data_IF_694151704694
#
_entry.id   IF_694151704694
#
_cell.length_a   1.000
_cell.length_b   1.000
_cell.length_c   1.000
_cell.angle_alpha   90.00
_cell.angle_beta   90.00
_cell.angle_gamma   90.00
#
_symmetry.space_group_name_H-M   'P 1'
#
loop_
_entity.id
_entity.type
_entity.pdbx_description
1 polymer ?
#
# COMPACT_ATOMS: atom_id res chain seq x y z
N UNK A 1 4.24 -10.03 10.60
CA UNK A 1 4.76 -9.43 10.55
C UNK A 1 3.69 -8.19 9.75
N UNK A 2 3.61 -8.41 8.84
CA UNK A 2 2.39 -7.84 7.34
C UNK A 2 1.37 -7.33 8.76
N UNK A 3 0.67 -8.23 9.08
CA UNK A 3 -0.66 -7.64 10.15
C UNK A 3 -0.67 -6.12 10.94
N UNK A 4 0.61 -6.04 11.58
CA UNK A 4 0.81 -5.02 12.25
C UNK A 4 1.33 -3.96 11.86
N UNK A 5 1.92 -4.51 10.39
CA UNK A 5 2.23 -3.58 9.54
C UNK A 5 1.32 -2.09 8.20
N UNK A 6 0.34 -3.02 8.10
CA UNK A 6 -0.58 -2.99 7.30
C UNK A 6 -2.19 -2.53 8.27
N UNK A 7 -2.17 -2.04 10.00
CA UNK A 7 -3.32 -1.98 10.51
C UNK A 7 -3.68 -0.82 10.69
N UNK A 8 -4.96 -0.32 10.32
CA UNK A 8 -5.39 0.75 10.41
C UNK A 8 -4.99 1.45 9.13
N UNK A 9 -4.72 0.84 7.85
CA UNK A 9 -4.64 0.99 7.00
C UNK A 9 -5.81 2.19 6.13
N UNK A 10 -6.15 2.90 5.42
CA UNK A 10 -7.02 3.36 4.42
C UNK A 10 -8.20 2.67 4.13
N UNK A 11 -7.74 1.78 3.54
CA UNK A 11 -8.48 0.54 3.24
C UNK A 11 -9.21 -0.32 3.86
N UNK A 12 -9.05 -0.28 5.19
CA UNK A 12 -9.93 -1.04 6.51
C UNK A 12 -10.52 0.36 7.15
N UNK A 13 -10.48 1.48 6.93
CA UNK A 13 -11.28 2.44 6.98
C UNK A 13 -12.76 2.32 6.29
N UNK A 14 -12.23 2.00 4.75
CA UNK A 14 -13.31 2.36 3.59
C UNK A 14 -13.82 0.80 3.65
N UNK A 15 -13.25 -0.39 4.08
CA UNK A 15 -14.11 -0.96 4.24
C UNK A 15 -15.18 -1.39 5.48
N UNK A 16 -14.87 -0.79 6.82
CA UNK A 16 -15.41 -0.39 7.49
C UNK A 16 -16.91 0.59 7.12
N UNK A 17 -16.67 1.58 6.86
CA UNK A 17 -17.70 2.67 6.41
C UNK A 17 -18.84 1.97 5.09
N UNK A 18 -17.87 1.19 4.10
CA UNK A 18 -18.92 0.73 3.38
C UNK A 18 -19.92 -0.12 4.18
N UNK A 19 -19.14 -1.24 4.60
CA UNK A 19 -20.03 -2.22 5.77
C UNK A 19 -21.18 -1.85 6.82
N UNK A 20 -21.03 -0.16 6.68
CA UNK A 20 -21.82 0.34 7.57
C UNK A 20 -23.24 0.84 7.06
N UNK A 21 -23.06 0.69 5.73
CA UNK A 21 -24.30 1.30 4.93
C UNK A 21 -24.91 0.27 3.70
N UNK A 22 -23.71 -0.98 3.79
CA UNK A 22 -24.51 -2.09 2.78
C UNK A 22 -24.63 -3.32 3.94
N UNK A 23 -25.04 -4.46 3.08
CA UNK A 23 -24.67 -5.89 3.51
C UNK A 23 -23.23 -6.47 3.86
N UNK A 24 -23.05 -6.64 4.94
CA UNK A 24 -21.80 -6.65 5.20
C UNK A 24 -20.90 -8.17 5.12
N UNK A 25 -21.99 -9.32 4.56
CA UNK A 25 -21.43 -10.43 3.78
C UNK A 25 -21.16 -10.01 2.89
N UNK A 26 -21.72 -8.98 1.74
CA UNK A 26 -21.28 -8.54 0.62
C UNK A 26 -20.13 -7.83 0.61
N UNK A 27 -19.65 -7.17 1.18
CA UNK A 27 -18.97 -6.02 1.82
C UNK A 27 -17.48 -6.91 2.06
N UNK A 28 -17.18 -7.53 3.22
CA UNK A 28 -16.51 -8.96 3.64
C UNK A 28 -16.10 -9.79 1.90
N UNK A 29 -17.12 -10.18 1.62
CA UNK A 29 -16.77 -11.06 0.20
C UNK A 29 -16.06 -10.33 -0.77
N UNK A 30 -16.16 -9.47 -1.09
CA UNK A 30 -15.74 -8.22 -2.37
C UNK A 30 -14.43 -7.90 -1.79
N UNK A 31 -14.33 -7.36 -0.49
CA UNK A 31 -12.96 -6.81 0.17
C UNK A 31 -11.96 -7.83 0.04
N UNK A 32 -12.41 -9.17 0.15
CA UNK A 32 -11.68 -10.07 0.37
C UNK A 32 -10.72 -10.71 -0.92
N UNK A 33 -12.29 -10.83 -1.91
CA UNK A 33 -11.80 -10.88 -3.49
C UNK A 33 -10.89 -9.96 -4.20
N UNK A 34 -11.18 -8.88 -3.82
CA UNK A 34 -10.09 -7.74 -4.40
C UNK A 34 -9.06 -7.86 -4.06
N UNK A 35 -8.80 -8.04 -2.62
CA UNK A 35 -7.44 -8.37 -1.77
C UNK A 35 -6.39 -9.04 -2.44
N UNK A 36 -7.34 -10.57 -2.47
CA UNK A 36 -7.01 -11.36 -2.97
C UNK A 36 -5.99 -11.27 -4.52
N UNK A 37 -7.14 -10.59 -5.53
CA UNK A 37 -6.74 -10.10 -6.53
C UNK A 37 -4.91 -9.34 -6.45
N UNK A 38 -5.19 -8.61 -5.86
CA UNK A 38 -4.27 -7.37 -5.49
C UNK A 38 -2.59 -8.28 -5.28
N UNK A 39 -3.38 -8.59 -3.84
CA UNK A 39 -1.88 -9.68 -3.47
C UNK A 39 -1.17 -10.23 -4.78
N UNK A 40 -2.06 -11.35 -5.64
CA UNK A 40 -1.90 -12.31 -6.44
C UNK A 40 -1.13 -11.45 -7.60
N UNK A 41 -1.36 -10.40 -7.74
CA UNK A 41 -0.84 -9.58 -8.55
C UNK A 41 0.69 -9.08 -8.53
N UNK A 42 0.51 -8.62 -7.32
CA UNK A 42 1.82 -8.27 -6.44
C UNK A 42 2.93 -9.41 -6.46
N UNK A 43 2.88 -10.29 -6.00
CA UNK A 43 3.38 -11.58 -6.05
C UNK A 43 4.14 -11.64 -7.03
N UNK A 44 2.77 -12.33 -7.99
CA UNK A 44 3.30 -12.39 -9.06
C UNK A 44 4.42 -11.51 -10.02
N UNK A 45 4.07 -10.18 -10.29
CA UNK A 45 4.84 -8.78 -10.62
C UNK A 45 6.24 -9.33 -9.79
N UNK A 46 6.10 -8.92 -8.95
CA UNK A 46 6.91 -8.84 -7.92
C UNK A 46 8.32 -10.56 -7.81
N UNK A 47 7.28 -11.13 -8.20
CA UNK A 47 8.61 -12.61 -8.91
C UNK A 47 9.57 -12.49 -10.29
N UNK A 48 8.15 -11.99 -11.20
CA UNK A 48 8.60 -11.71 -12.55
C UNK A 48 9.69 -10.94 -12.32
N UNK A 49 9.53 -9.51 -11.71
CA UNK A 49 10.64 -8.22 -11.54
C UNK A 49 11.67 -9.15 -10.71
N UNK A 50 11.60 -10.06 -9.62
CA UNK A 50 12.96 -9.97 -8.88
C UNK A 50 14.01 -11.20 -9.94
N UNK A 51 13.33 -11.76 -11.20
CA UNK A 51 13.81 -11.97 -12.04
C UNK A 51 14.77 -11.39 -12.63
N UNK A 52 14.76 -10.71 -12.99
CA UNK A 52 15.70 -8.95 -13.89
C UNK A 52 16.47 -8.16 -13.19
N UNK A 53 15.80 -7.83 -11.79
CA UNK A 53 16.57 -6.85 -11.43
C UNK A 53 17.29 -7.44 -10.10
N UNK A 54 18.81 -6.45 -9.90
CA UNK A 54 19.89 -7.25 -8.91
C UNK A 54 19.47 -5.75 -8.04
N UNK A 55 19.88 -6.67 -6.86
CA UNK A 55 19.28 -6.25 -5.27
C UNK A 55 20.41 -4.77 -5.22
N UNK A 56 20.75 -4.57 -5.77
CA UNK A 56 21.42 -3.00 -5.94
C UNK A 56 20.80 -1.93 -6.58
N UNK A 57 20.11 -2.40 -7.46
CA UNK A 57 19.13 -1.35 -8.21
C UNK A 57 17.98 -1.13 -7.21
N UNK A 58 17.57 -2.44 -6.54
CA UNK A 58 15.90 -2.07 -5.43
C UNK A 58 16.59 -1.18 -4.63
N UNK A 59 17.65 -1.72 -3.41
CA UNK A 59 18.48 -0.39 -2.41
C UNK A 59 18.31 0.81 -2.82
N UNK A 60 18.94 0.92 -3.73
CA UNK A 60 19.12 2.47 -4.37
C UNK A 60 17.75 3.22 -5.11
N UNK A 61 16.88 2.41 -5.64
CA UNK A 61 15.40 2.56 -6.19
C UNK A 61 15.07 3.04 -4.71
N UNK A 62 15.05 1.93 -3.47
CA UNK A 62 14.36 2.51 -2.26
C UNK A 62 14.55 3.65 -1.92
N UNK A 63 16.53 4.08 -1.48
CA UNK A 63 16.72 5.24 -1.09
C UNK A 63 16.33 6.22 -1.77
N UNK A 64 16.28 6.09 -3.10
CA UNK A 64 16.00 7.35 -3.82
C UNK A 64 14.63 8.23 -3.14
N UNK A 65 13.31 7.10 -3.01
CA UNK A 65 12.03 6.87 -3.31
C UNK A 65 11.94 7.85 -2.01
N UNK A 66 13.13 7.30 -0.97
CA UNK A 66 12.93 8.32 0.90
C UNK A 66 13.46 9.34 0.87
N UNK A 67 14.11 9.78 -0.03
CA UNK A 67 14.66 11.13 -0.62
C UNK A 67 14.08 12.06 -0.80
N UNK A 68 12.65 11.34 -1.73
CA UNK A 68 11.82 12.01 -2.80
C UNK A 68 10.76 12.61 -1.45
N UNK A 69 9.98 11.21 -0.93
CA UNK A 69 9.17 11.82 0.18
C UNK A 69 9.94 12.22 1.69
N UNK A 70 11.25 12.47 1.95
CA UNK A 70 11.50 13.95 2.77
C UNK A 70 11.28 14.32 1.95
N UNK A 71 12.11 15.24 1.21
CA UNK A 71 11.44 16.15 0.01
C UNK A 71 10.17 16.96 0.49
N UNK A 72 9.30 16.27 -0.05
CA UNK A 72 7.64 16.29 -0.49
C UNK A 72 7.06 16.54 1.26
N UNK A 73 7.39 15.67 2.02
CA UNK A 73 7.06 16.09 3.06
C UNK A 73 7.32 17.02 4.44
N UNK A 74 8.38 17.70 3.78
CA UNK A 74 9.50 18.40 4.31
C UNK A 74 8.95 19.82 3.64
N UNK A 75 8.43 20.14 2.93
CA UNK A 75 7.62 21.18 2.36
C UNK A 75 6.41 21.27 2.21
N UNK A 76 5.71 20.23 2.14
CA UNK A 76 4.06 20.43 2.86
C UNK A 76 4.32 21.09 4.40
N UNK A 77 5.12 20.44 4.97
CA UNK A 77 5.08 20.41 6.50
C UNK A 77 5.18 22.15 6.87
N UNK A 78 6.62 22.53 6.05
CA UNK A 78 6.78 23.81 5.84
C UNK A 78 5.41 24.71 5.09
N UNK A 79 4.66 24.67 4.22
CA UNK A 79 3.70 25.38 3.70
C UNK A 79 2.75 25.28 4.92
N UNK A 80 2.10 24.17 5.56
CA UNK A 80 0.99 23.70 6.40
C UNK A 80 1.03 24.82 6.89
N UNK A 81 2.72 25.15 7.68
CA UNK A 81 2.51 25.93 9.35
C UNK A 81 2.63 27.77 8.65
N UNK A 82 2.37 28.28 7.35
CA UNK A 82 2.19 29.34 6.38
C UNK A 82 0.57 29.63 6.84
#
# INVERSE_FOLDING_TARGET
>A
MVFLAEWGDRSQVSTIAMAAGSDYGLVILGGTVGHAICSSIAVLGGHFLASRLSMRTVTLSGAFAFYIFSVVYFYNAWYDFE
#
